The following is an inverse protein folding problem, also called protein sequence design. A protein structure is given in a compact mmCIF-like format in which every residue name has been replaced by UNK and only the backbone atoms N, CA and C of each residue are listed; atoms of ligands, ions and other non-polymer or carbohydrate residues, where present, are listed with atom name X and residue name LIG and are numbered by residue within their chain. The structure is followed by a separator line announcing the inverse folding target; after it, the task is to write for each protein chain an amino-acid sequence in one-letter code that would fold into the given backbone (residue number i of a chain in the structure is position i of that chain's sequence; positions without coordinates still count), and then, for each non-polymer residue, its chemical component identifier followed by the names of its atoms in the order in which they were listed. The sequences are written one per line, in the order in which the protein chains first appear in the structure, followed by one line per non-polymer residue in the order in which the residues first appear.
data_IF_214999506391
#
_entry.id   IF_214999506391
#
_cell.length_a   1.000
_cell.length_b   1.000
_cell.length_c   1.000
_cell.angle_alpha   90.00
_cell.angle_beta   90.00
_cell.angle_gamma   90.00
#
_symmetry.space_group_name_H-M   'P 1'
#
loop_
_entity.id
_entity.type
_entity.pdbx_description
1 polymer ?
#
# COMPACT_ATOMS: atom_id res chain seq x y z
N UNK A 1 -27.32 0.38 2.06
CA UNK A 1 -26.72 0.79 2.98
C UNK A 1 -26.81 2.81 3.08
N UNK A 2 -27.31 3.32 4.17
CA UNK A 2 -27.57 4.30 4.34
C UNK A 2 -26.13 5.20 4.70
N UNK A 3 -26.41 6.83 3.53
CA UNK A 3 -24.96 7.84 3.87
C UNK A 3 -24.24 7.97 4.76
N UNK A 4 -25.36 7.40 6.20
CA UNK A 4 -24.43 7.81 7.44
C UNK A 4 -23.29 6.76 8.17
N UNK A 5 -23.51 5.76 7.57
CA UNK A 5 -22.65 4.47 7.83
C UNK A 5 -21.57 4.37 7.16
N UNK A 6 -20.82 5.72 6.36
CA UNK A 6 -19.88 5.82 5.31
C UNK A 6 -18.70 6.01 6.80
N UNK A 7 -18.83 6.98 7.49
CA UNK A 7 -18.06 7.61 8.34
C UNK A 7 -17.39 6.55 9.27
N UNK A 8 -17.61 5.86 9.66
CA UNK A 8 -17.25 4.19 10.58
C UNK A 8 -16.12 3.42 9.36
N UNK A 9 -16.10 3.81 8.19
CA UNK A 9 -14.59 3.55 7.51
C UNK A 9 -13.67 4.59 6.97
N UNK A 10 -13.81 5.36 7.53
CA UNK A 10 -12.81 6.38 7.02
C UNK A 10 -12.52 7.46 8.39
N UNK A 11 -10.89 7.59 8.90
CA UNK A 11 -10.59 8.03 10.08
C UNK A 11 -10.96 10.02 10.33
N UNK A 12 -11.37 10.64 10.83
CA UNK A 12 -11.26 12.03 10.73
C UNK A 12 -10.57 12.60 10.56
N UNK A 13 -8.84 12.31 9.65
CA UNK A 13 -8.21 13.20 9.12
C UNK A 13 -8.11 12.92 7.80
N UNK A 14 -8.84 11.86 7.13
CA UNK A 14 -9.24 11.77 6.09
C UNK A 14 -10.57 13.33 5.71
N UNK A 15 -11.57 12.67 6.53
CA UNK A 15 -12.55 13.77 6.19
C UNK A 15 -12.04 15.17 6.30
N UNK A 16 -11.48 15.53 7.57
CA UNK A 16 -10.16 17.03 7.60
C UNK A 16 -10.18 17.70 6.11
N UNK A 17 -9.37 16.82 5.61
CA UNK A 17 -8.33 16.61 4.55
C UNK A 17 -8.91 16.97 3.20
N UNK A 18 -9.80 16.19 3.21
CA UNK A 18 -11.28 16.51 2.17
C UNK A 18 -12.13 17.51 1.73
N UNK A 19 -12.24 18.11 3.33
CA UNK A 19 -13.05 19.21 3.51
C UNK A 19 -12.30 20.83 3.10
N UNK A 20 -10.87 20.37 3.89
CA UNK A 20 -9.80 21.38 3.31
C UNK A 20 -9.72 21.47 1.68
N UNK A 21 -9.70 20.14 1.01
CA UNK A 21 -9.87 20.45 -0.39
C UNK A 21 -10.91 20.70 -0.88
N UNK A 22 -11.56 21.05 -0.45
CA UNK A 22 -13.45 21.10 -0.93
C UNK A 22 -13.69 19.94 -1.75
N UNK A 23 -13.27 18.75 -1.04
CA UNK A 23 -13.74 17.31 -1.73
C UNK A 23 -15.17 16.90 -0.98
N UNK A 24 -16.31 16.25 -1.53
CA UNK A 24 -16.72 15.22 -0.75
C UNK A 24 -16.56 14.67 0.28
N UNK A 25 -17.32 14.73 1.62
CA UNK A 25 -16.53 14.21 2.50
C UNK A 25 -16.80 12.37 2.60
N UNK A 26 -17.49 12.04 1.57
CA UNK A 26 -17.92 10.50 1.26
C UNK A 26 -18.32 10.62 -0.15
N UNK A 27 -17.79 9.07 -0.52
CA UNK A 27 -17.99 8.71 -2.20
C UNK A 27 -17.91 7.18 -2.16
N UNK A 28 -18.55 6.56 -3.14
CA UNK A 28 -18.90 5.27 -3.43
C UNK A 28 -18.02 4.34 -2.87
N UNK A 29 -16.61 5.00 -3.39
CA UNK A 29 -15.52 3.93 -3.28
C UNK A 29 -14.94 4.15 -2.12
N UNK A 30 -15.35 4.30 -0.77
CA UNK A 30 -15.14 4.55 0.57
C UNK A 30 -16.15 3.07 1.22
N UNK A 31 -17.24 2.83 0.60
CA UNK A 31 -17.66 1.43 1.25
C UNK A 31 -17.33 0.22 1.12
N UNK A 32 -16.86 -0.70 1.95
CA UNK A 32 -16.32 -1.75 1.66
C UNK A 32 -17.16 -3.08 0.55
N UNK A 33 -16.61 -3.36 -0.18
CA UNK A 33 -17.28 -4.60 -0.81
C UNK A 33 -19.02 -5.36 -0.02
N UNK A 34 -20.00 -5.55 -0.36
CA UNK A 34 -21.07 -6.06 -0.03
C UNK A 34 -20.76 -7.22 0.27
N UNK A 35 -21.01 -7.71 2.09
CA UNK A 35 -20.83 -8.74 2.43
C UNK A 35 -21.78 -9.81 1.73
N UNK A 36 -22.99 -10.32 1.12
CA UNK A 36 -23.68 -10.90 0.25
C UNK A 36 -23.09 -11.40 -1.09
N UNK A 37 -21.85 -10.29 -1.87
CA UNK A 37 -21.13 -10.57 -2.85
C UNK A 37 -19.80 -11.53 -2.02
N UNK A 38 -19.08 -11.00 -1.45
CA UNK A 38 -18.03 -11.51 -0.77
C UNK A 38 -18.48 -12.66 -0.08
N UNK A 39 -19.33 -12.95 0.53
CA UNK A 39 -19.82 -14.29 0.96
C UNK A 39 -20.08 -15.85 -0.33
N UNK A 40 -20.84 -15.02 -1.52
CA UNK A 40 -20.95 -15.66 -2.97
C UNK A 40 -19.71 -16.11 -3.93
N UNK A 41 -19.03 -15.25 -3.77
CA UNK A 41 -17.93 -15.09 -4.16
C UNK A 41 -16.47 -16.37 -3.31
N UNK A 42 -16.62 -16.41 -2.18
CA UNK A 42 -15.31 -16.98 -0.69
C UNK A 42 -16.34 -18.18 -0.85
N UNK A 43 -17.73 -18.49 -1.45
CA UNK A 43 -18.00 -19.92 -1.94
C UNK A 43 -17.78 -20.80 -2.83
N UNK A 44 -17.35 -19.62 -3.04
CA UNK A 44 -17.06 -20.10 -4.92
C UNK A 44 -15.70 -20.23 -5.47
N UNK A 45 -14.98 -19.56 -4.04
CA UNK A 45 -13.49 -20.04 -4.89
C UNK A 45 -12.72 -21.16 -3.65
N UNK A 46 -11.52 -21.27 -3.81
CA UNK A 46 -10.85 -22.06 -3.45
C UNK A 46 -10.22 -21.11 -1.78
N UNK A 47 -9.32 -19.93 -2.26
CA UNK A 47 -9.18 -19.16 -1.20
C UNK A 47 -8.79 -17.52 -1.67
N UNK A 48 -9.52 -16.42 -0.81
CA UNK A 48 -9.70 -14.90 -0.64
C UNK A 48 -8.11 -14.90 -0.16
N UNK A 49 -7.28 -14.02 -0.77
CA UNK A 49 -6.01 -13.79 -1.09
C UNK A 49 -5.95 -12.26 -0.36
N UNK A 50 -7.22 -11.53 -0.77
CA UNK A 50 -7.06 -9.93 -0.57
C UNK A 50 -8.41 -9.38 -0.91
N UNK A 51 -8.83 -8.07 -0.29
CA UNK A 51 -10.02 -7.33 -1.00
C UNK A 51 -9.57 -6.38 -0.84
N UNK A 52 -10.03 -5.10 -2.23
CA UNK A 52 -9.82 -4.00 -2.53
C UNK A 52 -10.70 -3.46 -2.45
N UNK A 53 -11.15 -2.47 -2.01
CA UNK A 53 -12.32 -1.57 -1.94
C UNK A 53 -12.36 -0.53 -2.77
N UNK A 54 -11.06 0.18 -2.92
CA UNK A 54 -11.02 1.01 -4.15
C UNK A 54 -11.05 0.70 -5.60
N UNK A 55 -10.92 -0.73 -5.58
CA UNK A 55 -11.31 -1.36 -6.90
C UNK A 55 -12.33 -2.12 -6.83
N UNK A 56 -12.80 -2.24 -5.86
CA UNK A 56 -14.59 -2.63 -5.43
C UNK A 56 -14.11 -4.25 -6.55
N UNK A 57 -12.85 -5.06 -5.56
CA UNK A 57 -12.61 -6.01 -6.06
C UNK A 57 -12.39 -7.39 -5.16
N UNK A 58 -11.91 -8.10 -5.52
CA UNK A 58 -11.48 -9.81 -4.87
C UNK A 58 -10.23 -10.90 -5.54
N UNK A 59 -8.72 -10.59 -4.79
CA UNK A 59 -8.05 -11.24 -5.52
C UNK A 59 -8.48 -12.82 -4.57
N UNK A 60 -8.25 -13.53 -5.46
CA UNK A 60 -8.79 -15.36 -4.91
C UNK A 60 -7.94 -16.02 -5.41
N UNK A 61 -7.65 -18.15 -5.27
CA UNK A 61 -7.86 -18.67 -5.92
C UNK A 61 -8.77 -19.14 -6.20
N UNK A 62 -8.56 -19.77 -7.42
CA UNK A 62 -9.62 -20.62 -7.96
C UNK A 62 -9.38 -21.42 -9.45
N UNK A 63 -10.41 -22.45 -9.45
CA UNK A 63 -9.78 -23.26 -11.10
C UNK A 63 -10.48 -22.68 -11.86
N UNK A 64 -11.00 -23.54 -13.09
CA UNK A 64 -11.37 -23.04 -14.03
C UNK A 64 -12.98 -22.95 -14.54
N UNK A 65 -13.95 -24.32 -13.52
CA UNK A 65 -15.30 -23.65 -13.09
C UNK A 65 -15.56 -23.28 -12.22
N UNK A 66 -15.11 -22.76 -11.21
CA UNK A 66 -15.05 -21.70 -10.11
C UNK A 66 -15.28 -20.77 -11.17
N UNK A 67 -13.90 -19.78 -12.10
CA UNK A 67 -13.81 -19.18 -12.60
C UNK A 67 -15.43 -18.75 -13.36
N UNK A 68 -15.38 -19.86 -13.94
CA UNK A 68 -16.93 -19.80 -15.00
C UNK A 68 -17.83 -19.35 -14.53
N UNK A 69 -18.24 -19.81 -13.38
CA UNK A 69 -19.47 -19.96 -11.57
C UNK A 69 -19.25 -18.41 -11.90
N UNK A 70 -18.16 -17.50 -11.30
CA UNK A 70 -17.87 -16.52 -10.83
C UNK A 70 -18.18 -15.58 -11.90
N UNK A 71 -17.79 -15.50 -13.52
CA UNK A 71 -18.36 -14.89 -14.15
C UNK A 71 -19.38 -14.46 -14.95
N UNK A 72 -20.50 -15.76 -14.24
CA UNK A 72 -21.82 -15.36 -14.61
C UNK A 72 -22.58 -14.90 -13.37
N UNK A 73 -22.36 -14.20 -12.38
CA UNK A 73 -22.45 -13.47 -11.22
C UNK A 73 -23.25 -11.99 -12.06
N UNK A 74 -24.17 -11.96 -11.36
CA UNK A 74 -24.45 -10.28 -12.35
C UNK A 74 -23.55 -9.26 -11.69
N UNK A 75 -23.23 -8.96 -10.66
CA UNK A 75 -22.75 -8.24 -9.79
C UNK A 75 -20.69 -8.57 -10.59
N UNK A 76 -20.18 -9.65 -11.16
CA UNK A 76 -18.83 -9.48 -11.58
C UNK A 76 -18.76 -8.64 -13.10
N UNK A 77 -17.94 -7.81 -12.69
CA UNK A 77 -18.17 -7.03 -13.68
C UNK A 77 -16.81 -7.94 -15.08
N UNK A 78 -15.68 -7.79 -14.19
CA UNK A 78 -14.37 -8.74 -14.55
C UNK A 78 -13.66 -9.67 -14.10
N UNK A 79 -13.13 -10.84 -14.76
CA UNK A 79 -12.00 -11.80 -13.85
C UNK A 79 -11.31 -11.41 -14.89
N UNK A 80 -9.66 -11.09 -13.71
CA UNK A 80 -8.50 -10.73 -14.70
C UNK A 80 -7.48 -12.39 -13.97
N UNK A 81 -6.63 -12.91 -14.43
CA UNK A 81 -5.59 -13.89 -14.03
C UNK A 81 -4.47 -12.88 -13.62
N UNK A 82 -4.21 -13.09 -12.59
CA UNK A 82 -3.08 -12.31 -12.08
C UNK A 82 -2.18 -13.30 -12.55
N UNK A 83 -0.55 -12.50 -12.92
CA UNK A 83 0.79 -13.07 -13.45
C UNK A 83 1.80 -12.80 -12.61
N UNK A 84 2.20 -13.95 -11.82
CA UNK A 84 3.30 -13.89 -10.88
C UNK A 84 4.54 -13.39 -11.92
N UNK A 85 4.43 -11.87 -12.20
CA UNK A 85 5.89 -11.50 -12.50
C UNK A 85 7.18 -11.46 -11.43
N UNK A 86 7.73 -12.63 -11.61
CA UNK A 86 9.43 -12.53 -10.67
C UNK A 86 10.09 -11.54 -11.29
N UNK A 87 9.94 -10.68 -10.77
CA UNK A 87 11.00 -9.17 -11.40
C UNK A 87 12.50 -9.26 -10.33
N UNK A 88 13.48 -10.46 -10.95
CA UNK A 88 14.81 -10.03 -10.29
C UNK A 88 14.85 -9.15 -10.62
N UNK A 89 15.43 -7.76 -9.84
CA UNK A 89 15.99 -6.58 -9.72
C UNK A 89 17.46 -6.97 -9.53
N UNK A 90 18.45 -7.04 -10.48
CA UNK A 90 19.63 -7.18 -10.39
C UNK A 90 20.31 -5.77 -9.38
N UNK A 91 21.07 -6.28 -8.34
CA UNK A 91 21.80 -5.19 -8.16
C UNK A 91 22.74 -5.05 -8.75
N UNK A 92 23.07 -3.59 -9.40
CA UNK A 92 24.38 -3.11 -9.71
C UNK A 92 25.56 -2.68 -9.01
N UNK A 93 26.08 -3.45 -8.39
CA UNK A 93 27.45 -3.18 -7.38
C UNK A 93 28.78 -2.55 -7.92
N UNK A 94 27.97 -0.56 -7.83
CA UNK A 94 28.90 0.01 -8.20
C UNK A 94 29.47 0.55 -7.44
N UNK A 95 30.70 0.87 -6.24
CA UNK A 95 31.20 1.78 -5.28
C UNK A 95 30.89 2.82 -5.86
N UNK A 96 29.56 3.83 -5.97
CA UNK A 96 29.85 4.69 -5.72
C UNK A 96 29.71 5.46 -4.34
N UNK A 97 30.64 6.43 -3.65
CA UNK A 97 30.67 6.94 -2.73
C UNK A 97 29.45 7.54 -2.41
N UNK A 98 28.36 6.90 -1.25
CA UNK A 98 27.24 7.34 -1.06
C UNK A 98 26.76 8.25 -0.94
N UNK A 99 27.59 9.59 -0.17
CA UNK A 99 27.28 10.57 0.04
C UNK A 99 27.00 11.63 -1.25
N UNK A 100 27.71 11.40 -2.41
CA UNK A 100 27.51 11.85 -3.45
C UNK A 100 26.44 11.73 -4.25
N UNK A 101 26.03 10.42 -4.46
CA UNK A 101 24.99 10.40 -4.95
C UNK A 101 23.73 10.50 -4.12
N UNK A 102 23.54 10.41 -2.92
CA UNK A 102 22.44 11.55 -2.11
C UNK A 102 21.96 12.38 -2.72
N UNK A 103 23.21 13.53 -2.68
CA UNK A 103 23.45 14.93 -2.63
C UNK A 103 23.43 14.93 -4.49
N UNK A 104 23.62 14.40 -5.28
CA UNK A 104 23.12 14.31 -7.01
C UNK A 104 21.33 13.75 -6.84
N UNK A 105 20.86 13.12 -6.39
CA UNK A 105 19.66 12.71 -6.13
C UNK A 105 18.82 13.84 -5.75
N UNK A 106 19.19 14.22 -4.70
CA UNK A 106 18.83 16.09 -3.81
C UNK A 106 18.70 17.02 -4.86
N UNK A 107 19.92 16.83 -5.17
CA UNK A 107 20.00 18.22 -6.43
C UNK A 107 19.12 18.08 -7.72
N UNK A 108 19.21 16.60 -8.25
CA UNK A 108 18.52 16.46 -9.48
C UNK A 108 16.76 16.67 -8.94
N UNK A 109 16.44 16.72 -7.79
CA UNK A 109 14.97 16.99 -7.76
C UNK A 109 14.70 18.38 -6.97
N UNK A 110 15.89 18.86 -7.08
CA UNK A 110 16.04 20.57 -6.37
C UNK A 110 15.22 20.63 -4.87
N UNK A 111 15.71 19.45 -4.10
CA UNK A 111 15.35 18.93 -3.23
C UNK A 111 16.04 20.30 -1.87
N UNK A 112 17.09 20.70 -2.54
CA UNK A 112 17.49 21.85 -1.58
C UNK A 112 16.69 23.21 -1.22
N UNK A 113 15.51 23.23 -2.46
CA UNK A 113 14.58 24.44 -2.35
C UNK A 113 13.97 23.81 -0.91
N UNK A 114 13.11 22.83 -0.91
CA UNK A 114 12.23 22.51 0.34
C UNK A 114 12.94 22.50 1.29
N UNK A 115 14.78 22.50 1.73
CA UNK A 115 14.94 22.88 3.02
C UNK A 115 15.07 24.24 2.99
N UNK A 116 15.63 24.87 2.12
CA UNK A 116 15.99 26.38 2.66
C UNK A 116 14.24 27.21 2.84
N UNK A 117 13.04 26.56 2.48
CA UNK A 117 11.99 26.98 3.01
C UNK A 117 11.11 26.26 3.73
N UNK A 118 12.52 25.45 4.72
CA UNK A 118 11.66 25.57 5.69
C UNK A 118 10.53 24.07 5.60
N UNK A 119 10.18 23.72 4.08
CA UNK A 119 9.31 22.59 3.87
C UNK A 119 10.15 20.97 4.46
N UNK A 120 10.06 20.87 5.25
CA UNK A 120 10.36 19.14 6.04
C UNK A 120 9.07 18.39 6.03
N UNK A 121 8.08 18.48 5.41
CA UNK A 121 7.13 17.51 5.64
C UNK A 121 6.43 17.11 6.94
N UNK A 122 7.07 17.85 7.41
CA UNK A 122 5.92 18.06 9.20
C UNK A 122 4.35 17.95 8.94
N UNK A 123 3.97 16.35 9.73
CA UNK A 123 1.96 16.09 9.88
C UNK A 123 2.09 15.43 8.65
N UNK A 124 3.25 15.54 7.68
CA UNK A 124 3.11 14.58 6.22
C UNK A 124 3.08 12.83 6.97
N UNK A 125 2.06 12.30 6.26
CA UNK A 125 2.11 10.63 6.68
C UNK A 125 2.76 9.94 4.94
N UNK A 126 3.81 8.90 4.99
CA UNK A 126 3.96 8.61 3.75
C UNK A 126 3.80 6.92 4.26
N UNK A 127 3.32 6.72 3.08
CA UNK A 127 3.11 4.51 3.14
C UNK A 127 4.39 4.50 2.22
N UNK A 128 5.17 3.71 2.27
CA UNK A 128 6.09 2.70 1.47
C UNK A 128 5.31 1.34 1.48
N UNK A 129 5.28 0.83 0.02
CA UNK A 129 4.52 -0.43 -0.38
C UNK A 129 6.23 -1.26 -0.63
N UNK A 130 6.48 -1.94 -0.51
CA UNK A 130 7.86 -2.78 -1.13
C UNK A 130 7.85 -4.25 -0.60
N UNK A 131 9.07 -4.74 -1.04
CA UNK A 131 9.24 -6.32 -0.99
C UNK A 131 9.47 -6.50 0.39
N UNK A 132 9.81 -5.76 1.13
CA UNK A 132 10.22 -5.50 2.44
C UNK A 132 11.15 -5.13 2.98
N UNK A 133 11.70 -4.36 4.28
CA UNK A 133 12.73 -4.17 5.29
C UNK A 133 13.45 -4.21 6.29
N UNK A 134 14.15 -5.43 5.66
CA UNK A 134 15.25 -6.33 6.16
C UNK A 134 16.56 -5.26 6.42
N UNK A 135 16.68 -4.91 7.73
CA UNK A 135 17.59 -3.89 8.01
C UNK A 135 17.69 -2.64 8.02
N UNK A 136 16.51 -2.56 8.11
CA UNK A 136 15.71 -0.80 8.12
C UNK A 136 16.34 -0.57 9.90
N UNK A 137 15.94 -1.58 10.58
CA UNK A 137 16.03 -1.04 12.32
C UNK A 137 17.67 -0.57 12.54
N UNK A 138 18.57 -1.14 11.73
CA UNK A 138 19.69 -1.10 11.96
C UNK A 138 20.56 -0.22 11.42
N UNK A 139 20.08 0.39 9.99
CA UNK A 139 20.55 1.17 9.21
C UNK A 139 20.62 2.77 9.76
N UNK A 140 21.79 3.46 9.79
CA UNK A 140 22.45 4.52 10.19
C UNK A 140 21.78 5.46 10.17
N UNK A 141 20.70 5.67 8.68
CA UNK A 141 19.87 6.53 7.83
C UNK A 141 18.71 6.43 8.14
N UNK A 142 17.76 5.07 8.86
CA UNK A 142 16.94 5.37 8.90
C UNK A 142 16.53 4.95 10.50
N UNK A 143 17.76 5.21 11.00
CA UNK A 143 17.64 4.87 12.95
C UNK A 143 16.59 5.93 13.01
N UNK A 144 16.93 7.14 13.29
CA UNK A 144 16.08 8.48 13.37
C UNK A 144 14.30 7.86 13.56
N UNK A 145 13.88 7.47 12.57
CA UNK A 145 12.47 6.98 12.62
C UNK A 145 11.84 6.37 13.36
N UNK A 146 12.86 4.97 14.18
CA UNK A 146 12.36 4.16 14.82
C UNK A 146 12.63 4.87 16.11
N UNK A 147 13.30 5.52 16.48
CA UNK A 147 14.09 6.30 17.98
C UNK A 147 13.16 7.10 18.47
N UNK A 148 12.68 7.69 17.03
CA UNK A 148 11.47 8.97 17.45
C UNK A 148 9.85 8.49 17.08
N UNK A 149 9.69 7.13 17.38
CA UNK A 149 8.75 6.39 16.90
C UNK A 149 8.12 7.00 15.74
N UNK A 150 8.35 7.26 14.52
CA UNK A 150 7.73 7.93 13.31
C UNK A 150 6.97 6.92 12.63
N UNK A 151 7.67 5.70 12.66
CA UNK A 151 7.32 4.72 11.72
C UNK A 151 5.61 3.72 12.91
N UNK A 152 5.05 4.45 11.95
CA UNK A 152 3.43 4.58 12.74
C UNK A 152 2.41 2.59 12.57
N UNK A 153 3.11 2.03 11.62
CA UNK A 153 2.32 0.96 11.21
C UNK A 153 3.21 0.15 9.87
N UNK A 154 3.38 -1.43 10.38
CA UNK A 154 3.61 -2.15 9.33
C UNK A 154 3.02 -3.04 9.15
N UNK A 155 3.03 -3.36 8.00
CA UNK A 155 2.17 -4.87 7.48
C UNK A 155 2.48 -5.93 6.36
N UNK A 156 3.14 -6.95 6.64
CA UNK A 156 3.70 -7.98 5.58
C UNK A 156 2.15 -8.67 4.92
N UNK A 157 1.60 -8.21 3.71
CA UNK A 157 0.60 -8.94 3.23
C UNK A 157 0.48 -10.34 3.03
N UNK A 158 2.02 -11.06 2.53
CA UNK A 158 2.51 -12.31 2.26
C UNK A 158 2.45 -13.26 3.60
N UNK A 159 3.42 -12.80 4.46
CA UNK A 159 2.90 -13.72 5.57
C UNK A 159 1.48 -13.08 6.70
N UNK A 160 1.13 -12.22 6.62
CA UNK A 160 -0.12 -11.76 7.11
C UNK A 160 0.62 -11.40 8.63
N UNK A 161 1.69 -10.74 8.76
CA UNK A 161 2.34 -9.96 9.94
C UNK A 161 2.68 -8.88 9.91
N UNK A 162 2.69 -8.71 11.70
CA UNK A 162 3.06 -6.56 11.71
C UNK A 162 4.88 -6.75 10.91
N UNK A 163 5.48 -7.82 11.44
CA UNK A 163 6.60 -8.22 10.91
C UNK A 163 7.73 -8.21 9.77
N UNK A 164 7.84 -6.25 8.59
CA UNK A 164 8.39 -6.56 7.53
C UNK A 164 9.82 -6.27 7.44
N UNK A 165 10.48 -6.49 8.29
CA UNK A 165 12.08 -6.68 8.60
C UNK A 165 12.85 -7.94 8.26
N UNK A 166 11.70 -8.88 8.24
CA UNK A 166 12.25 -10.00 8.14
C UNK A 166 12.84 -11.36 6.93
N UNK A 167 12.39 -10.58 5.56
CA UNK A 167 13.00 -11.34 4.37
C UNK A 167 13.50 -10.28 3.40
N UNK A 168 12.87 -9.91 2.89
CA UNK A 168 13.73 -8.57 1.42
C UNK A 168 14.07 -7.13 2.31
N UNK A 169 15.49 -6.75 1.72
CA UNK A 169 15.86 -5.58 1.81
C UNK A 169 15.60 -4.53 1.25
N UNK A 170 14.89 -5.00 0.03
CA UNK A 170 14.77 -3.79 -1.06
C UNK A 170 14.13 -2.07 -0.37
N UNK A 171 13.14 -2.66 -0.04
CA UNK A 171 12.69 -1.21 0.80
C UNK A 171 13.35 -0.19 1.77
N UNK A 172 14.49 -1.51 2.29
CA UNK A 172 15.53 -0.67 2.77
C UNK A 172 16.49 0.24 2.40
N UNK A 173 16.73 -0.50 0.73
CA UNK A 173 17.76 0.67 -0.33
C UNK A 173 17.20 2.04 -0.93
N UNK A 174 15.84 1.53 -0.94
CA UNK A 174 15.38 2.94 -1.59
C UNK A 174 14.64 3.77 -0.90
#
# INVERSE_FOLDING_TARGET
HSVDDRSIYLDSRTIDRRIKLGLPKYNSEDLPISNSYFELISENTVEIKGISRWFNALCCVADEDQIKKIKSFPFVKDVKRTVKHLNTCRTVSEEISVNNLMERQITSLEGQYFHKNNLTGKGIRICVIDGGFKGAKESPALKHLFENKQVLKSWDFHHKTENVYRYNNHGTAV
#
